data_IF_853965496491
#
_entry.id   IF_853965496491
#
_cell.length_a   1.000
_cell.length_b   1.000
_cell.length_c   1.000
_cell.angle_alpha   90.00
_cell.angle_beta   90.00
_cell.angle_gamma   90.00
#
_symmetry.space_group_name_H-M   'P 1'
#
loop_
_entity.id
_entity.type
_entity.pdbx_description
1 polymer ?
#
# COMPACT_ATOMS: atom_id res chain seq x y z
N UNK A 1 1.37 10.42 -23.48
CA UNK A 1 0.51 10.99 -22.64
C UNK A 1 0.20 10.16 -21.28
N UNK A 2 -0.15 8.57 -21.48
CA UNK A 2 -0.24 7.63 -20.87
C UNK A 2 1.04 7.17 -20.00
N UNK A 3 2.52 7.24 -19.98
CA UNK A 3 3.52 7.47 -19.28
C UNK A 3 3.68 9.00 -18.35
N UNK A 4 3.19 9.91 -18.76
CA UNK A 4 3.14 11.03 -18.11
C UNK A 4 2.29 10.73 -16.76
N UNK A 5 0.79 9.92 -17.09
CA UNK A 5 -0.02 9.94 -15.65
C UNK A 5 0.67 8.47 -14.75
N UNK A 6 1.27 7.92 -15.22
CA UNK A 6 1.78 6.43 -14.48
C UNK A 6 3.28 7.52 -13.49
N UNK A 7 4.00 8.46 -14.33
CA UNK A 7 5.09 8.87 -13.54
C UNK A 7 4.20 9.44 -12.14
N UNK A 8 3.36 10.53 -12.28
CA UNK A 8 2.65 11.48 -11.53
C UNK A 8 2.04 10.35 -10.84
N UNK A 9 1.47 9.05 -11.16
CA UNK A 9 0.46 8.80 -10.02
C UNK A 9 1.74 7.85 -9.06
N UNK A 10 2.78 7.19 -9.56
CA UNK A 10 4.25 6.82 -8.65
C UNK A 10 4.33 7.94 -7.69
N UNK A 11 4.38 9.17 -8.07
CA UNK A 11 4.93 10.33 -6.67
C UNK A 11 4.11 10.51 -6.07
N UNK A 12 2.69 10.26 -6.91
CA UNK A 12 1.81 10.16 -5.52
C UNK A 12 1.61 9.78 -4.63
N UNK A 13 1.53 8.52 -4.85
CA UNK A 13 1.40 6.76 -4.62
C UNK A 13 2.49 6.89 -3.45
N UNK A 14 4.03 7.08 -3.61
CA UNK A 14 4.96 7.24 -2.87
C UNK A 14 4.72 8.31 -1.75
N UNK A 15 4.75 9.40 -1.81
CA UNK A 15 4.65 10.54 -1.12
C UNK A 15 2.82 9.94 -0.14
N UNK A 16 2.27 9.70 -0.68
CA UNK A 16 1.12 8.99 0.39
C UNK A 16 1.64 7.61 1.48
N UNK A 17 2.38 7.16 0.80
CA UNK A 17 3.26 5.75 1.74
C UNK A 17 4.02 6.54 2.52
N UNK A 18 4.82 7.27 2.56
CA UNK A 18 5.58 8.28 3.67
C UNK A 18 5.17 9.16 4.93
N UNK A 19 3.69 9.78 3.75
CA UNK A 19 2.58 10.12 4.93
C UNK A 19 2.16 8.61 5.74
N UNK A 20 1.09 8.10 5.33
CA UNK A 20 0.74 7.22 5.98
C UNK A 20 1.93 6.10 6.85
N UNK A 21 3.07 6.26 6.13
CA UNK A 21 4.19 5.38 7.37
C UNK A 21 4.20 6.67 8.60
N UNK A 22 4.38 7.52 8.41
CA UNK A 22 5.19 8.33 9.65
C UNK A 22 3.75 9.09 10.52
N UNK A 23 2.29 8.72 10.14
CA UNK A 23 0.92 8.74 10.72
C UNK A 23 1.36 7.37 11.58
N UNK A 24 1.57 6.51 11.31
CA UNK A 24 1.79 5.24 11.83
C UNK A 24 2.14 4.74 12.94
N UNK A 25 4.04 5.88 12.76
CA UNK A 25 4.75 5.69 13.58
C UNK A 25 4.28 6.75 14.53
N UNK A 26 3.93 7.62 14.49
CA UNK A 26 3.26 8.81 15.71
C UNK A 26 2.30 8.24 16.19
N UNK A 27 1.17 7.53 15.64
CA UNK A 27 0.23 6.34 16.49
C UNK A 27 1.04 5.76 17.31
N UNK A 28 2.05 4.75 17.34
CA UNK A 28 2.48 3.40 17.40
C UNK A 28 3.66 4.32 18.82
N UNK A 29 3.91 5.31 18.63
CA UNK A 29 5.20 6.16 19.65
C UNK A 29 3.69 6.66 21.10
N UNK A 30 2.43 6.47 20.75
CA UNK A 30 1.63 7.33 21.80
C UNK A 30 0.70 6.51 22.41
N UNK A 31 0.78 5.09 21.95
CA UNK A 31 0.04 3.86 22.46
C UNK A 31 1.41 2.97 22.79
N UNK A 32 0.48 2.71 24.55
CA UNK A 32 1.04 0.89 24.60
C UNK A 32 0.45 0.22 23.30
N UNK A 33 1.82 -1.05 23.71
CA UNK A 33 1.52 -2.34 23.55
C UNK A 33 0.33 -2.71 23.04
N UNK A 34 -0.24 -3.19 24.41
CA UNK A 34 -1.66 -3.50 24.80
C UNK A 34 -2.38 -2.78 23.82
N UNK A 35 -2.66 -1.44 23.79
CA UNK A 35 -3.73 -0.62 23.52
C UNK A 35 -3.34 -0.72 21.61
N UNK A 36 -2.20 -0.59 21.22
CA UNK A 36 -2.47 -1.33 19.66
C UNK A 36 -2.93 -2.69 19.72
N UNK A 37 -2.57 -3.53 19.85
CA UNK A 37 -2.60 -5.19 19.73
C UNK A 37 -4.10 -5.15 19.67
N UNK A 38 -5.18 -4.80 20.80
CA UNK A 38 -6.58 -4.18 21.03
C UNK A 38 -7.11 -3.91 19.58
N UNK A 39 -6.47 -2.28 18.99
CA UNK A 39 -6.90 -1.86 18.03
C UNK A 39 -7.23 -2.51 16.71
N UNK A 40 -5.62 -3.24 16.71
CA UNK A 40 -5.71 -3.82 15.55
C UNK A 40 -6.55 -5.64 15.48
N UNK A 41 -6.81 -5.72 16.45
CA UNK A 41 -7.56 -7.05 16.70
C UNK A 41 -8.60 -6.83 16.29
N UNK A 42 -9.70 -5.94 16.67
CA UNK A 42 -10.78 -5.05 16.50
C UNK A 42 -11.47 -4.71 14.87
N UNK A 43 -9.55 -4.67 14.16
CA UNK A 43 -9.81 -4.31 12.68
C UNK A 43 -9.44 -5.61 11.97
N UNK A 44 -8.96 -6.65 12.65
CA UNK A 44 -8.39 -8.06 12.12
C UNK A 44 -9.01 -8.61 10.84
N UNK A 45 -10.24 -8.28 10.67
CA UNK A 45 -10.97 -9.00 8.81
C UNK A 45 -10.93 -7.91 8.05
N UNK A 46 -10.50 -6.88 8.06
CA UNK A 46 -9.99 -5.64 7.51
C UNK A 46 -8.39 -5.57 7.09
N UNK A 47 -7.83 -5.40 8.26
CA UNK A 47 -6.47 -6.05 7.63
C UNK A 47 -6.37 -7.29 6.95
N UNK A 48 -6.66 -8.55 7.32
CA UNK A 48 -6.83 -9.78 6.58
C UNK A 48 -7.05 -9.83 4.95
N UNK A 49 -8.07 -9.28 4.74
CA UNK A 49 -8.63 -8.58 3.25
C UNK A 49 -7.36 -7.86 2.82
N UNK A 50 -6.95 -6.56 3.28
CA UNK A 50 -5.81 -5.76 3.03
C UNK A 50 -4.41 -6.58 2.45
N UNK A 51 -4.20 -7.41 3.35
CA UNK A 51 -3.20 -8.84 3.15
C UNK A 51 -3.40 -9.83 2.08
N UNK A 52 -4.39 -10.21 1.84
CA UNK A 52 -5.14 -10.93 0.40
C UNK A 52 -4.96 -9.91 -1.18
N UNK A 53 -5.19 -8.49 -0.58
CA UNK A 53 -5.64 -7.70 -2.04
C UNK A 53 -3.59 -6.94 -1.89
N UNK A 54 -2.98 -7.54 -1.23
CA UNK A 54 -1.24 -7.30 -1.17
C UNK A 54 -0.54 -8.42 -2.24
N UNK A 55 -1.01 -9.77 -1.38
CA UNK A 55 -0.78 -11.04 -1.68
C UNK A 55 -1.03 -11.02 -3.27
N UNK A 56 -2.28 -10.56 -3.60
CA UNK A 56 -2.62 -10.86 -5.06
C UNK A 56 -1.79 -9.66 -5.96
N UNK A 57 -1.10 -8.78 -5.32
CA UNK A 57 -0.45 -7.67 -6.49
C UNK A 57 0.56 -8.09 -6.25
N UNK A 58 1.49 -8.68 -5.50
CA UNK A 58 2.94 -9.68 -5.64
C UNK A 58 2.56 -10.48 -6.45
N UNK A 59 1.52 -11.54 -6.46
CA UNK A 59 1.66 -12.50 -7.71
C UNK A 59 1.64 -11.83 -8.90
N UNK A 60 0.65 -10.58 -9.29
CA UNK A 60 0.85 -10.02 -10.09
C UNK A 60 2.38 -9.47 -10.95
N UNK A 61 2.88 -8.56 -9.92
CA UNK A 61 4.57 -8.49 -10.06
C UNK A 61 5.34 -9.20 -10.12
N UNK A 62 5.20 -10.38 -9.60
CA UNK A 62 5.67 -11.96 -9.74
C UNK A 62 5.80 -12.11 -11.86
N UNK A 63 4.57 -12.28 -11.74
CA UNK A 63 4.60 -13.16 -13.58
C UNK A 63 4.23 -11.96 -14.31
N UNK A 64 3.99 -11.20 -14.05
CA UNK A 64 4.50 -9.36 -14.75
C UNK A 64 6.28 -9.57 -15.92
N UNK A 65 6.76 -10.30 -15.22
CA UNK A 65 8.10 -10.86 -16.43
C UNK A 65 7.40 -11.96 -17.54
N UNK A 66 6.52 -12.80 -16.59
CA UNK A 66 6.50 -13.92 -17.96
C UNK A 66 5.66 -13.33 -18.82
N UNK A 67 4.94 -12.10 -18.72
CA UNK A 67 3.77 -12.34 -19.68
C UNK A 67 4.28 -10.92 -20.90
N UNK A 68 5.70 -9.88 -19.94
CA UNK A 68 6.41 -9.27 -20.59
C UNK A 68 7.73 -9.92 -21.82
N UNK A 69 7.75 -11.37 -22.09
CA UNK A 69 8.36 -12.48 -22.53
C UNK A 69 7.87 -12.23 -24.03
N UNK A 70 6.80 -11.93 -24.06
CA UNK A 70 5.70 -12.07 -25.29
C UNK A 70 6.25 -10.01 -26.08
N UNK A 71 6.61 -9.41 -25.35
CA UNK A 71 6.95 -8.07 -25.72
C UNK A 71 8.79 -8.08 -26.14
N UNK A 72 9.29 -8.27 -27.57
CA UNK A 72 10.40 -7.81 -27.44
C UNK A 72 10.82 -6.43 -28.57
N UNK A 73 10.71 -5.73 -27.47
CA UNK A 73 10.97 -4.39 -28.04
C UNK A 73 12.55 -3.65 -26.77
N UNK A 74 13.76 -3.79 -26.87
CA UNK A 74 14.30 -3.10 -26.17
C UNK A 74 13.99 -1.79 -25.73
N UNK A 75 13.85 -1.57 -24.50
CA UNK A 75 14.65 -0.19 -24.04
C UNK A 75 13.75 -0.66 -22.24
N UNK A 76 15.44 -1.40 -21.17
CA UNK A 76 15.44 -1.47 -20.52
C UNK A 76 15.00 0.18 -18.89
N UNK A 77 14.78 1.08 -19.49
CA UNK A 77 14.65 2.46 -18.84
C UNK A 77 13.84 2.15 -17.72
N UNK A 78 13.81 2.09 -16.38
CA UNK A 78 12.86 1.93 -15.60
C UNK A 78 11.20 2.46 -15.54
N UNK A 79 10.90 1.94 -16.05
CA UNK A 79 9.12 2.24 -16.63
C UNK A 79 8.46 1.95 -15.49
N UNK A 80 7.84 2.53 -14.72
CA UNK A 80 6.85 2.56 -13.38
C UNK A 80 5.23 1.69 -14.40
N UNK A 81 5.84 0.03 -14.09
CA UNK A 81 4.73 -0.97 -14.61
C UNK A 81 3.10 -0.83 -14.24
N UNK A 82 2.56 -1.08 -14.41
CA UNK A 82 1.12 -1.69 -14.52
C UNK A 82 1.37 -2.74 -13.11
N UNK A 83 2.15 -3.56 -13.03
CA UNK A 83 2.24 -4.07 -11.90
C UNK A 83 2.87 -2.91 -10.44
N UNK A 84 3.76 -2.55 -10.62
CA UNK A 84 4.14 -1.61 -9.68
C UNK A 84 3.57 -0.51 -9.19
N UNK A 85 2.52 -0.10 -10.05
CA UNK A 85 0.84 0.91 -9.84
C UNK A 85 0.54 -0.03 -8.56
N UNK A 86 0.30 -1.12 -9.12
CA UNK A 86 -1.07 -1.91 -8.11
C UNK A 86 0.15 -2.45 -6.79
N UNK A 87 0.96 -2.71 -6.92
CA UNK A 87 1.54 -2.62 -5.55
C UNK A 87 1.89 -1.85 -4.78
N UNK A 88 2.04 -0.86 -5.67
CA UNK A 88 1.84 0.95 -4.22
C UNK A 88 0.63 0.82 -4.01
N UNK A 89 -0.77 0.52 -4.67
CA UNK A 89 -1.80 0.92 -3.89
C UNK A 89 -2.37 -0.07 -3.19
N UNK A 90 -2.08 -1.27 -3.42
CA UNK A 90 -2.27 -2.21 -1.86
C UNK A 90 -1.48 -1.98 -1.15
N UNK A 91 -0.28 -1.43 -0.75
CA UNK A 91 0.20 -0.84 0.04
C UNK A 91 0.12 0.29 1.19
N UNK A 92 -0.76 1.68 -0.28
CA UNK A 92 -1.49 2.58 0.42
C UNK A 92 -2.83 1.91 0.86
N UNK A 93 -3.01 1.16 0.57
CA UNK A 93 -4.62 0.45 0.83
C UNK A 93 -4.19 -0.47 2.89
N UNK A 94 -3.52 -0.98 2.81
CA UNK A 94 -2.91 -1.96 3.60
C UNK A 94 -2.40 -0.89 5.17
N UNK A 95 -1.68 0.68 4.41
CA UNK A 95 -0.71 1.31 5.41
C UNK A 95 -2.18 2.40 5.74
N UNK A 96 -3.25 2.67 4.94
CA UNK A 96 -4.51 3.62 5.19
C UNK A 96 -5.53 2.52 6.13
N UNK A 97 -5.44 1.41 6.34
CA UNK A 97 -6.28 0.46 6.81
C UNK A 97 -5.67 0.05 8.46
N UNK A 98 -4.41 0.19 8.41
CA UNK A 98 -3.51 -0.03 9.56
C UNK A 98 -3.98 1.34 10.69
N UNK A 99 -3.39 2.47 9.77
CA UNK A 99 -3.69 4.24 10.06
C UNK A 99 -5.28 4.07 10.81
N UNK A 100 -6.27 3.39 10.20
CA UNK A 100 -7.65 3.66 10.72
C UNK A 100 -7.81 3.01 11.55
N UNK A 101 -7.14 1.70 12.01
CA UNK A 101 -7.15 0.70 12.62
C UNK A 101 -6.54 1.37 14.60
N UNK A 102 -5.73 2.00 14.21
CA UNK A 102 -4.76 2.75 14.84
C UNK A 102 -5.36 3.88 15.63
N UNK A 103 -6.12 4.96 14.63
CA UNK A 103 -6.57 6.08 14.90
C UNK A 103 -7.67 5.77 16.05
N UNK A 104 -8.04 6.53 17.34
CA UNK A 104 -8.80 6.67 18.15
C UNK A 104 -10.29 6.79 17.87
N UNK A 105 -11.68 6.08 18.27
CA UNK A 105 -12.40 6.26 17.87
C UNK A 105 -12.99 8.23 18.22
N UNK A 106 -13.69 8.26 17.20
CA UNK A 106 -13.90 9.99 17.69
C UNK A 106 -15.19 9.64 18.76
N UNK A 107 -15.09 10.23 19.95
CA UNK A 107 -15.25 10.53 21.22
C UNK A 107 -16.89 11.58 20.66
N UNK A 108 -17.70 11.33 20.67
CA UNK A 108 -18.74 12.27 20.44
C UNK A 108 -19.38 12.64 22.14
N UNK A 109 -18.41 13.71 22.18
CA UNK A 109 -18.82 13.91 23.86
C UNK A 109 -19.75 15.21 23.52
#
# INVERSE_FOLDING_TARGET
MVSNFFNVADIILRSLLLVLALLICYELNNYSADVVRSRLFVSYNKLKFSFYFLSLSLLFLFFEPLISLFHVSGVAIYSYSFAMFFLQLSLVFLLHNIYIALKPPHKIL
#
